data_IF_285614976780
#
_entry.id   IF_285614976780
#
_cell.length_a   1.000
_cell.length_b   1.000
_cell.length_c   1.000
_cell.angle_alpha   90.00
_cell.angle_beta   90.00
_cell.angle_gamma   90.00
#
_symmetry.space_group_name_H-M   'P 1'
#
loop_
_entity.id
_entity.type
_entity.pdbx_description
1 polymer ?
#
# COMPACT_ATOMS: atom_id res chain seq x y z
N UNK A 1 20.64 -19.77 41.11
CA UNK A 1 19.21 -19.69 40.63
C UNK A 1 19.23 -18.31 38.66
N UNK A 2 19.49 -19.59 37.76
CA UNK A 2 19.69 -18.97 36.28
C UNK A 2 18.30 -18.61 36.13
N UNK A 3 17.89 -17.25 35.82
CA UNK A 3 17.20 -16.49 35.03
C UNK A 3 17.50 -16.86 33.56
N UNK A 4 16.53 -17.71 32.97
CA UNK A 4 16.79 -17.33 31.53
C UNK A 4 15.76 -16.29 31.03
N UNK A 5 16.47 -15.61 30.07
CA UNK A 5 16.22 -14.71 29.45
C UNK A 5 15.24 -14.76 28.26
N UNK A 6 13.93 -15.16 28.52
CA UNK A 6 13.23 -15.43 26.91
C UNK A 6 13.64 -14.47 26.04
N UNK A 7 14.22 -14.87 25.01
CA UNK A 7 14.24 -13.85 23.99
C UNK A 7 13.13 -14.15 23.13
N UNK A 8 12.94 -12.79 23.76
CA UNK A 8 11.42 -12.37 22.45
C UNK A 8 12.12 -12.52 20.90
N UNK A 9 11.62 -14.11 20.46
CA UNK A 9 12.25 -13.86 19.13
C UNK A 9 10.51 -13.37 18.23
N UNK A 10 10.44 -12.29 18.27
CA UNK A 10 9.29 -12.11 17.40
C UNK A 10 9.52 -12.79 16.03
N UNK A 11 8.58 -13.27 15.77
CA UNK A 11 8.62 -14.03 14.09
C UNK A 11 8.63 -13.35 13.12
N UNK A 12 9.44 -13.59 11.66
CA UNK A 12 9.91 -12.54 10.82
C UNK A 12 8.08 -11.93 10.70
N UNK A 13 8.36 -10.67 10.12
CA UNK A 13 6.93 -9.82 9.41
C UNK A 13 6.67 -11.02 8.27
N UNK A 14 5.51 -11.43 8.05
CA UNK A 14 5.02 -12.42 6.59
C UNK A 14 4.23 -11.30 5.69
N UNK A 15 4.76 -11.31 4.52
CA UNK A 15 4.04 -9.89 3.60
C UNK A 15 3.01 -11.40 2.71
N UNK A 16 2.26 -11.32 1.92
CA UNK A 16 1.62 -12.32 1.16
C UNK A 16 0.15 -11.31 0.37
N UNK A 17 0.20 -11.59 -0.88
CA UNK A 17 -1.18 -11.23 -1.62
C UNK A 17 -2.34 -12.18 -0.95
N UNK A 18 -2.99 -10.42 -0.80
CA UNK A 18 -4.54 -10.96 -0.11
C UNK A 18 -5.58 -11.86 -0.85
N UNK A 19 -5.93 -13.06 -0.29
CA UNK A 19 -7.19 -13.28 -1.19
C UNK A 19 -8.63 -12.89 -0.38
N UNK A 20 -9.03 -12.42 -0.88
CA UNK A 20 -10.34 -11.61 -0.20
C UNK A 20 -11.51 -12.53 -0.37
N UNK A 21 -11.49 -13.84 -0.72
CA UNK A 21 -12.39 -14.92 -0.81
C UNK A 21 -12.32 -15.36 1.38
N UNK A 22 -11.03 -14.70 1.91
CA UNK A 22 -11.00 -15.17 3.21
C UNK A 22 -11.18 -14.47 4.09
N UNK A 23 -12.14 -13.75 4.75
CA UNK A 23 -12.51 -13.53 5.93
C UNK A 23 -11.62 -12.79 6.82
N UNK A 24 -10.59 -13.52 7.18
CA UNK A 24 -9.18 -12.74 8.03
C UNK A 24 -8.20 -11.95 7.05
N UNK A 25 -8.37 -11.81 5.90
CA UNK A 25 -8.07 -10.80 4.75
C UNK A 25 -8.85 -9.57 4.52
N UNK A 26 -9.64 -9.94 5.04
CA UNK A 26 -11.37 -9.21 4.52
C UNK A 26 -10.97 -8.16 5.98
N UNK A 27 -11.10 -8.33 7.10
CA UNK A 27 -10.78 -7.92 7.95
C UNK A 27 -9.42 -7.26 7.97
N UNK A 28 -8.41 -7.35 7.60
CA UNK A 28 -7.21 -6.90 7.95
C UNK A 28 -7.34 -6.16 6.60
N UNK A 29 -7.57 -6.05 5.37
CA UNK A 29 -7.63 -4.88 4.25
C UNK A 29 -8.63 -4.01 4.93
N UNK A 30 -9.73 -3.56 5.66
CA UNK A 30 -10.54 -3.75 6.43
C UNK A 30 -9.74 -2.22 7.68
N UNK A 31 -9.13 -3.13 8.49
CA UNK A 31 -8.24 -2.70 9.25
C UNK A 31 -7.37 -1.26 8.72
N UNK A 32 -6.44 -2.33 7.69
CA UNK A 32 -5.76 -1.14 7.44
C UNK A 32 -5.58 -0.08 7.03
N UNK A 33 -7.08 -0.06 5.78
CA UNK A 33 -7.30 1.23 5.05
C UNK A 33 -7.99 2.15 6.45
N UNK A 34 -8.65 1.71 7.23
CA UNK A 34 -9.30 2.52 8.45
C UNK A 34 -8.17 3.21 9.14
N UNK A 35 -6.95 2.11 9.50
CA UNK A 35 -5.66 3.10 10.14
C UNK A 35 -5.23 4.16 9.33
N UNK A 36 -5.17 4.10 8.12
CA UNK A 36 -4.41 4.63 7.16
C UNK A 36 -5.58 6.07 6.78
N UNK A 37 -6.93 5.69 7.04
CA UNK A 37 -7.84 7.05 6.56
C UNK A 37 -7.68 7.89 8.06
N UNK A 38 -7.36 7.40 9.57
CA UNK A 38 -6.97 7.59 10.19
C UNK A 38 -5.75 8.52 10.89
N UNK A 39 -4.89 8.22 9.82
CA UNK A 39 -3.55 9.21 9.87
C UNK A 39 -3.16 10.33 9.43
N UNK A 40 -2.71 11.37 10.02
CA UNK A 40 -2.58 12.47 9.64
C UNK A 40 -2.20 12.87 7.96
N UNK A 41 -1.86 11.72 7.23
CA UNK A 41 -1.40 11.62 5.83
C UNK A 41 -2.35 11.24 5.13
N UNK A 42 -3.76 10.61 5.62
CA UNK A 42 -4.74 10.59 5.10
C UNK A 42 -5.87 11.07 5.26
N UNK A 43 -7.40 11.17 5.82
CA UNK A 43 -8.14 12.08 5.75
C UNK A 43 -8.45 12.50 7.28
N UNK A 44 -7.63 11.96 8.06
CA UNK A 44 -7.51 12.30 9.78
C UNK A 44 -8.60 11.98 10.46
N UNK A 45 -9.40 10.60 9.74
CA UNK A 45 -10.69 10.35 10.76
C UNK A 45 -11.19 8.92 9.98
N UNK A 46 -11.65 8.18 10.85
CA UNK A 46 -12.07 6.86 10.56
C UNK A 46 -12.76 7.06 9.11
N UNK A 47 -12.89 6.03 8.41
CA UNK A 47 -14.06 5.68 7.35
C UNK A 47 -15.21 5.58 8.29
N UNK A 48 -16.17 6.20 7.39
CA UNK A 48 -17.45 6.31 7.31
C UNK A 48 -18.15 4.74 7.77
N UNK A 49 -19.50 4.69 8.15
CA UNK A 49 -19.78 3.28 8.58
C UNK A 49 -20.26 2.46 7.09
N UNK A 50 -20.70 3.20 5.86
CA UNK A 50 -21.38 3.26 4.74
C UNK A 50 -20.15 2.48 3.98
N UNK A 51 -19.29 3.55 3.89
CA UNK A 51 -17.54 2.99 3.22
C UNK A 51 -17.16 1.51 3.99
N UNK A 52 -17.31 1.27 5.39
CA UNK A 52 -16.33 -0.13 5.63
C UNK A 52 -17.34 -0.58 5.34
N UNK A 53 -18.79 -0.89 5.05
CA UNK A 53 -19.57 -1.51 4.40
C UNK A 53 -19.72 -2.10 3.27
N UNK A 54 -19.33 -1.40 2.61
CA UNK A 54 -19.30 -1.03 1.03
C UNK A 54 -17.43 -1.47 0.46
N UNK A 55 -16.69 -1.63 1.05
CA UNK A 55 -15.04 -1.21 0.81
C UNK A 55 -14.65 -2.38 0.04
N UNK A 56 -15.14 -3.95 1.42
CA UNK A 56 -14.45 -4.77 0.93
C UNK A 56 -14.68 -5.60 -0.68
N UNK A 57 -16.46 -5.42 -0.40
CA UNK A 57 -17.83 -5.81 -2.00
C UNK A 57 -17.18 -5.04 -3.05
N UNK A 58 -16.93 -3.45 -2.92
CA UNK A 58 -16.41 -2.77 -3.91
C UNK A 58 -14.81 -4.04 -4.39
N UNK A 59 -13.82 -3.73 -3.76
CA UNK A 59 -12.72 -4.33 -4.06
C UNK A 59 -12.60 -5.53 -4.42
N UNK A 60 -13.75 -6.17 -3.89
CA UNK A 60 -13.99 -8.20 -4.71
C UNK A 60 -14.45 -7.85 -6.02
N UNK A 61 -15.32 -6.81 -6.72
CA UNK A 61 -15.96 -6.69 -7.71
C UNK A 61 -15.33 -5.53 -8.53
N UNK A 62 -14.19 -4.96 -7.95
CA UNK A 62 -13.31 -4.00 -8.92
C UNK A 62 -12.21 -5.51 -9.78
N UNK A 63 -12.13 -5.28 -11.33
CA UNK A 63 -11.31 -6.37 -12.17
C UNK A 63 -9.77 -6.40 -11.85
N UNK A 64 -8.93 -4.85 -11.25
CA UNK A 64 -8.07 -4.92 -11.65
C UNK A 64 -7.68 -4.88 -9.74
N UNK A 65 -7.97 -5.27 -9.11
CA UNK A 65 -8.05 -5.37 -7.51
C UNK A 65 -6.75 -6.07 -7.17
N UNK A 66 -5.61 -5.46 -6.42
CA UNK A 66 -4.33 -6.05 -6.22
C UNK A 66 -3.97 -5.47 -4.94
N UNK A 67 -4.04 -6.75 -3.73
CA UNK A 67 -3.64 -6.05 -2.51
C UNK A 67 -2.70 -7.25 -1.92
N UNK A 68 -1.49 -6.68 -1.21
CA UNK A 68 -0.73 -7.15 -0.33
C UNK A 68 -0.83 -6.31 0.98
N UNK A 69 -0.80 -7.75 2.14
CA UNK A 69 -0.68 -7.36 3.72
C UNK A 69 0.40 -8.18 4.12
N UNK A 70 0.59 -7.38 5.13
CA UNK A 70 1.59 -7.61 6.18
C UNK A 70 1.51 -7.97 7.66
N UNK A 71 1.49 -9.06 8.18
CA UNK A 71 1.75 -9.93 9.24
C UNK A 71 2.73 -9.52 10.30
N UNK A 72 2.61 -9.01 11.61
CA UNK A 72 3.62 -9.60 12.65
C UNK A 72 2.42 -10.63 13.35
N UNK A 73 3.00 -12.13 13.41
CA UNK A 73 1.97 -12.98 13.87
C UNK A 73 0.72 -13.18 12.71
N UNK A 74 -0.36 -12.76 14.09
CA UNK A 74 -1.65 -12.87 13.11
C UNK A 74 -2.53 -11.38 13.41
N UNK A 75 -1.27 -10.59 13.83
CA UNK A 75 -2.06 -9.04 13.67
C UNK A 75 -1.76 -8.45 11.99
N UNK A 76 -2.33 -8.10 11.14
CA UNK A 76 -1.96 -6.86 10.68
C UNK A 76 -1.46 -5.91 10.52
N UNK A 77 -0.35 -5.48 9.82
CA UNK A 77 1.23 -4.30 10.56
C UNK A 77 0.44 -3.25 9.35
N UNK A 78 0.67 -3.83 8.10
CA UNK A 78 0.70 -2.75 7.29
C UNK A 78 -0.29 -3.33 5.84
N UNK A 79 -0.81 -2.49 4.93
CA UNK A 79 -1.01 -3.09 4.00
C UNK A 79 -0.61 -1.71 2.41
N UNK A 80 -0.50 -2.98 1.07
CA UNK A 80 -0.49 -2.04 -0.36
C UNK A 80 -1.87 -2.66 -0.58
N UNK A 81 -2.53 -1.42 -1.33
CA UNK A 81 -3.99 -1.70 -1.83
C UNK A 81 -3.41 -1.08 -3.34
N UNK A 82 -3.52 -1.93 -4.53
CA UNK A 82 -2.99 -1.55 -5.82
C UNK A 82 -4.41 -2.04 -6.96
N UNK A 83 -3.67 -0.86 -7.59
CA UNK A 83 -4.33 -1.27 -8.92
C UNK A 83 -3.98 -1.81 -10.09
N UNK A 84 -4.24 -2.43 -10.90
CA UNK A 84 -3.87 -2.80 -12.26
C UNK A 84 -4.21 -1.89 -13.36
N UNK A 85 -3.78 -1.04 -13.83
CA UNK A 85 -3.52 -0.19 -14.92
C UNK A 85 -3.00 -0.41 -15.99
N UNK A 86 -2.95 0.59 -17.38
CA UNK A 86 -2.68 0.32 -18.56
C UNK A 86 -1.50 1.17 -19.27
N UNK A 87 -0.65 1.32 -19.51
CA UNK A 87 0.16 2.14 -20.36
C UNK A 87 -0.24 2.63 -21.56
N UNK A 88 -0.79 3.17 -21.94
CA UNK A 88 -1.02 3.38 -23.39
C UNK A 88 0.35 3.73 -24.35
N UNK A 89 1.38 4.35 -23.72
CA UNK A 89 2.74 5.31 -24.19
C UNK A 89 3.74 4.08 -24.39
N UNK A 90 3.21 2.83 -23.45
CA UNK A 90 4.16 1.54 -23.05
C UNK A 90 3.56 -0.07 -24.42
N UNK A 91 2.42 0.18 -24.44
CA UNK A 91 1.43 -0.55 -24.56
C UNK A 91 1.32 -1.91 -23.86
N UNK A 92 1.41 -1.88 -22.43
CA UNK A 92 2.18 -2.79 -21.49
C UNK A 92 1.32 -2.24 -20.08
N UNK A 93 0.79 -3.07 -19.13
CA UNK A 93 -0.03 -3.04 -17.96
C UNK A 93 1.49 -2.49 -16.95
N UNK A 94 0.65 -1.71 -16.08
CA UNK A 94 1.16 -0.68 -14.93
C UNK A 94 0.31 -1.24 -13.74
N UNK A 95 1.03 -1.14 -12.02
CA UNK A 95 0.82 -1.08 -11.00
C UNK A 95 0.28 0.08 -10.30
N UNK A 96 -0.63 0.64 -9.91
CA UNK A 96 -0.84 1.89 -9.08
C UNK A 96 -1.05 1.66 -7.67
N UNK A 97 0.15 1.45 -6.61
CA UNK A 97 -0.22 1.76 -5.44
C UNK A 97 -1.14 3.07 -5.20
N UNK A 98 -2.22 2.41 -4.76
CA UNK A 98 -3.13 3.69 -4.12
C UNK A 98 -2.94 3.93 -2.73
N UNK A 99 -3.22 2.74 -1.89
CA UNK A 99 -3.54 3.21 -0.50
C UNK A 99 -1.89 2.26 -0.17
N UNK A 100 -1.35 3.29 0.82
CA UNK A 100 0.05 2.07 1.69
C UNK A 100 0.40 2.67 2.91
N UNK A 101 0.31 1.86 3.51
CA UNK A 101 0.21 2.01 4.92
C UNK A 101 1.22 0.82 5.80
N UNK A 102 1.30 1.22 6.86
CA UNK A 102 2.51 0.90 7.76
C UNK A 102 1.84 1.32 9.27
N UNK A 103 1.47 0.76 10.23
CA UNK A 103 1.09 1.10 11.96
C UNK A 103 2.27 1.53 12.31
N UNK A 104 2.08 3.23 13.13
CA UNK A 104 2.96 3.75 13.76
C UNK A 104 3.74 2.81 14.49
N UNK A 105 3.45 1.78 15.22
CA UNK A 105 3.77 0.97 16.16
C UNK A 105 5.11 0.13 15.54
N UNK A 106 4.75 -0.35 14.44
CA UNK A 106 5.40 -1.13 13.08
C UNK A 106 6.83 -0.26 12.18
N UNK A 107 6.56 0.80 11.78
CA UNK A 107 7.59 1.39 11.19
C UNK A 107 9.01 1.26 11.90
N UNK A 108 9.45 1.87 10.85
CA UNK A 108 10.90 1.65 11.10
C UNK A 108 11.99 0.11 10.83
N UNK A 109 10.90 -1.12 10.62
CA UNK A 109 11.00 -1.95 11.18
C UNK A 109 11.25 -3.07 9.61
N UNK A 110 11.30 -2.22 8.60
CA UNK A 110 11.88 -2.79 6.98
C UNK A 110 10.35 -3.01 6.44
N UNK A 111 8.94 -3.30 7.05
CA UNK A 111 8.19 -3.23 6.23
C UNK A 111 7.62 -3.29 5.29
N UNK A 112 7.54 -1.60 5.25
CA UNK A 112 6.80 -1.05 3.62
C UNK A 112 8.09 -1.16 2.83
N UNK A 113 9.00 -1.71 3.10
CA UNK A 113 10.76 -2.24 1.90
C UNK A 113 9.71 -3.06 1.60
N UNK A 114 9.83 -4.25 2.43
CA UNK A 114 8.82 -4.99 2.02
C UNK A 114 7.87 -5.61 1.45
N UNK A 115 6.92 -4.70 1.78
CA UNK A 115 5.28 -4.81 1.22
C UNK A 115 6.29 -3.80 -0.29
N UNK A 116 6.64 -3.22 -0.57
CA UNK A 116 7.02 -2.67 -2.01
C UNK A 116 7.93 -3.64 -3.19
N UNK A 117 8.65 -4.51 -2.62
CA UNK A 117 9.25 -5.50 -2.90
C UNK A 117 8.19 -6.52 -3.19
N UNK A 118 7.16 -7.06 -3.08
CA UNK A 118 6.76 -7.65 -2.71
C UNK A 118 5.18 -6.94 -4.54
N UNK A 119 5.16 -5.69 -4.03
CA UNK A 119 4.38 -5.38 -5.13
C UNK A 119 5.23 -5.39 -6.92
N UNK A 120 6.66 -5.00 -6.49
CA UNK A 120 7.59 -4.88 -7.67
C UNK A 120 7.60 -6.27 -8.11
N UNK A 121 7.44 -7.44 -7.09
CA UNK A 121 7.94 -8.52 -7.68
C UNK A 121 6.70 -9.44 -8.89
N UNK A 122 5.86 -8.79 -7.75
CA UNK A 122 4.33 -9.43 -9.06
C UNK A 122 4.24 -8.26 -10.15
N UNK A 123 4.64 -7.35 -10.11
CA UNK A 123 4.79 -5.97 -11.30
C UNK A 123 5.53 -7.03 -12.17
N UNK A 124 6.74 -7.27 -12.07
CA UNK A 124 7.12 -8.01 -12.85
C UNK A 124 6.80 -9.53 -13.48
N UNK A 125 6.47 -10.32 -12.37
CA UNK A 125 5.37 -11.17 -13.44
C UNK A 125 4.35 -10.94 -14.06
N UNK A 126 3.49 -9.96 -13.80
CA UNK A 126 3.07 -9.38 -14.88
C UNK A 126 3.39 -8.74 -15.68
N UNK A 127 4.33 -8.78 -16.23
CA UNK A 127 4.82 -7.82 -17.25
C UNK A 127 4.59 -6.59 -17.00
N UNK A 128 4.52 -5.52 -16.22
CA UNK A 128 4.16 -4.29 -16.20
C UNK A 128 5.00 -3.35 -16.59
N UNK A 129 4.95 -2.10 -17.13
CA UNK A 129 6.45 -1.58 -17.36
C UNK A 129 6.96 -0.50 -16.58
N UNK A 130 5.72 -0.33 -15.50
CA UNK A 130 6.15 0.69 -14.20
C UNK A 130 5.20 0.45 -13.30
N UNK A 131 5.54 0.98 -12.03
CA UNK A 131 4.72 0.97 -11.20
C UNK A 131 4.64 2.63 -10.68
N UNK A 132 3.65 3.02 -10.18
CA UNK A 132 2.94 4.27 -9.99
C UNK A 132 2.45 4.71 -8.69
N UNK A 133 2.55 6.14 -7.77
CA UNK A 133 2.18 6.15 -6.50
C UNK A 133 1.61 7.66 -6.28
N UNK A 134 1.03 7.93 -5.98
CA UNK A 134 1.02 8.86 -5.69
C UNK A 134 1.34 9.67 -4.18
N UNK A 135 2.00 10.88 -3.48
CA UNK A 135 2.73 10.87 -2.46
C UNK A 135 2.22 12.03 -1.64
N UNK A 136 1.82 12.74 -0.53
CA UNK A 136 1.97 14.25 -0.43
C UNK A 136 3.43 14.36 -0.36
N UNK A 137 3.99 16.01 -0.73
CA UNK A 137 5.56 16.00 -0.55
C UNK A 137 5.92 16.44 0.84
N UNK A 138 4.96 17.08 1.29
CA UNK A 138 5.10 17.39 2.81
C UNK A 138 5.40 15.71 3.77
N UNK A 139 5.36 14.34 3.10
CA UNK A 139 5.41 13.56 3.74
C UNK A 139 6.62 12.73 3.48
N UNK A 140 8.33 13.60 3.99
CA UNK A 140 9.36 13.37 3.81
C UNK A 140 9.75 11.55 4.18
N UNK A 141 8.86 11.42 5.19
CA UNK A 141 9.14 9.97 5.87
C UNK A 141 8.91 8.78 4.72
N UNK A 142 8.12 8.60 3.69
CA UNK A 142 6.94 8.10 2.66
C UNK A 142 8.14 8.47 1.03
N UNK A 143 8.63 9.69 1.06
CA UNK A 143 9.08 10.30 -0.13
C UNK A 143 10.33 9.77 -0.10
N UNK A 144 11.64 9.61 0.90
CA UNK A 144 12.63 9.00 1.39
C UNK A 144 12.50 7.54 0.99
N UNK A 145 11.81 6.99 1.33
CA UNK A 145 11.09 5.24 1.19
C UNK A 145 11.13 5.07 0.20
N UNK A 146 9.96 6.01 -0.80
CA UNK A 146 9.94 5.74 -2.22
C UNK A 146 10.95 5.92 -2.94
N UNK A 147 12.00 7.19 -2.86
CA UNK A 147 13.00 7.07 -3.39
C UNK A 147 14.09 6.28 -3.39
N UNK A 148 14.46 5.67 -1.74
CA UNK A 148 15.18 4.59 -1.81
C UNK A 148 14.95 3.50 -2.67
N UNK A 149 13.20 3.09 -2.78
CA UNK A 149 13.03 1.61 -3.58
C UNK A 149 13.01 2.20 -5.43
N UNK A 150 13.81 3.42 -5.73
CA UNK A 150 13.78 4.03 -7.33
C UNK A 150 12.76 4.04 -7.58
N UNK A 151 11.49 5.17 -6.92
CA UNK A 151 10.41 5.79 -7.72
C UNK A 151 11.66 7.34 -7.57
N UNK A 152 11.03 8.16 -8.94
CA UNK A 152 11.89 9.20 -9.04
C UNK A 152 9.99 10.34 -9.42
N UNK A 153 9.94 11.65 -9.31
CA UNK A 153 9.24 12.13 -9.21
C UNK A 153 8.76 12.31 -10.66
N UNK A 154 7.92 12.57 -11.60
CA UNK A 154 6.94 12.29 -12.54
C UNK A 154 7.24 13.37 -13.65
N UNK A 155 8.52 13.64 -13.92
CA UNK A 155 8.39 14.87 -15.18
C UNK A 155 8.86 14.15 -16.81
N UNK A 156 8.32 14.62 -17.90
CA UNK A 156 8.07 14.28 -19.05
C UNK A 156 9.75 15.03 -19.49
N UNK A 157 9.79 16.74 -19.41
CA UNK A 157 10.56 17.41 -19.69
C UNK A 157 10.39 18.41 -19.31
N UNK A 158 11.58 19.18 -18.62
CA UNK A 158 12.02 20.17 -17.85
C UNK A 158 11.29 21.62 -18.30
N UNK A 159 11.13 21.79 -19.38
CA UNK A 159 10.15 22.83 -19.62
C UNK A 159 8.23 22.73 -19.98
N UNK A 160 8.04 21.40 -19.45
CA UNK A 160 6.24 20.97 -19.34
C UNK A 160 6.54 21.15 -18.40
N UNK A 161 7.08 21.60 -16.81
CA UNK A 161 6.93 21.36 -15.58
C UNK A 161 6.49 20.10 -14.90
N UNK A 162 6.03 19.89 -13.60
CA UNK A 162 5.73 18.67 -13.07
C UNK A 162 4.44 18.61 -12.94
N UNK A 163 3.81 17.26 -13.07
CA UNK A 163 2.33 16.58 -13.11
C UNK A 163 1.86 16.77 -11.86
N UNK A 164 0.84 17.49 -12.18
CA UNK A 164 0.24 17.86 -10.56
C UNK A 164 -1.56 16.93 -10.25
N UNK A 165 -1.72 16.48 -9.69
CA UNK A 165 -2.96 15.84 -9.08
C UNK A 165 -3.81 16.85 -9.47
N UNK A 166 -5.10 16.36 -9.72
CA UNK A 166 -6.29 17.21 -9.79
C UNK A 166 -7.74 16.23 -9.07
N UNK A 167 -8.71 16.48 -8.55
CA UNK A 167 -9.88 15.53 -8.71
C UNK A 167 -10.92 16.30 -8.80
N UNK A 168 -12.15 15.78 -8.86
CA UNK A 168 -13.38 16.50 -9.34
C UNK A 168 -14.31 15.83 -8.50
N UNK A 169 -14.92 15.83 -7.34
CA UNK A 169 -16.07 14.99 -6.62
C UNK A 169 -17.30 14.88 -8.13
N UNK A 170 -18.13 13.77 -8.10
CA UNK A 170 -18.99 13.46 -8.52
C UNK A 170 -20.02 13.56 -7.81
N UNK A 171 -20.95 14.33 -7.95
CA UNK A 171 -22.52 14.06 -6.87
C UNK A 171 -23.18 12.56 -7.56
#
# INVERSE_FOLDING_TARGET
MIVEGESDASSPVRILEADLSLPVHQEAVLAMVDAYSRDAMGHGKPLDQNVRAQLIPGLMKHPTTLIFLAFDGEQPVGAAVCFIGFSSFAAKPLINIHDFVVLPTSRGKGIGRQLLEAVEAKARELGCCKLTLEVMDKNDQAVRMYQAAGFERYALQEEAGAAIFMSKPLQ
#
